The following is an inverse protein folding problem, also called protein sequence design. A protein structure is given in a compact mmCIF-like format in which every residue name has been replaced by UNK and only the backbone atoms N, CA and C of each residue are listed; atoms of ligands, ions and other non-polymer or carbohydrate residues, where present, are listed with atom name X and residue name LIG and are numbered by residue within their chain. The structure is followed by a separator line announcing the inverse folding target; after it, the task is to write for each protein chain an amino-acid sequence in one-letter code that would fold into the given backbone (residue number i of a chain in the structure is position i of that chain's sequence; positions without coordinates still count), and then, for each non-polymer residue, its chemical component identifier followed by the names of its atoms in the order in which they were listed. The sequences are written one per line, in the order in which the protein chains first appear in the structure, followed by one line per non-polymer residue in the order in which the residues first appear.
data_IF_538125133968
#
_entry.id   IF_538125133968
#
_cell.length_a   1.000
_cell.length_b   1.000
_cell.length_c   1.000
_cell.angle_alpha   90.00
_cell.angle_beta   90.00
_cell.angle_gamma   90.00
#
_symmetry.space_group_name_H-M   'P 1'
#
loop_
_entity.id
_entity.type
_entity.pdbx_description
1 polymer ?
#
# COMPACT_ATOMS: atom_id res chain seq x y z
N UNK A 1 38.31 14.94 -1.45
CA UNK A 1 38.12 13.04 -1.17
C UNK A 1 38.65 12.78 -2.42
N UNK A 2 40.15 11.55 -2.54
CA UNK A 2 40.49 11.18 -3.88
C UNK A 2 40.25 9.72 -3.34
N UNK A 3 39.74 8.83 -4.61
CA UNK A 3 39.23 8.01 -4.60
C UNK A 3 40.18 7.03 -4.56
N UNK A 4 41.05 6.50 -3.88
CA UNK A 4 41.87 5.58 -3.22
C UNK A 4 41.87 4.19 -3.52
N UNK A 5 40.74 3.93 -2.38
CA UNK A 5 40.25 2.44 -1.77
C UNK A 5 38.97 2.40 -2.44
N UNK A 6 38.37 0.96 -2.66
CA UNK A 6 37.28 0.87 -2.74
C UNK A 6 36.28 0.72 -2.02
N UNK A 7 36.68 1.66 -1.02
CA UNK A 7 35.79 1.38 0.69
C UNK A 7 35.59 2.82 0.70
N UNK A 8 34.51 3.81 0.93
CA UNK A 8 34.25 5.25 1.50
C UNK A 8 34.89 5.30 2.57
N UNK A 9 34.91 4.43 3.59
CA UNK A 9 35.64 4.72 4.90
C UNK A 9 36.54 3.62 5.46
N UNK A 10 37.52 4.15 6.52
CA UNK A 10 38.62 2.88 6.94
C UNK A 10 38.53 2.39 7.89
N UNK A 11 37.12 2.33 8.09
CA UNK A 11 36.40 1.69 9.77
C UNK A 11 35.10 0.86 8.76
N UNK A 12 34.84 0.41 9.53
CA UNK A 12 33.25 -0.21 9.56
C UNK A 12 31.65 0.13 9.43
N UNK A 13 31.57 1.97 10.02
CA UNK A 13 30.62 2.28 9.77
C UNK A 13 29.86 2.74 8.68
N UNK A 14 30.58 1.91 7.46
CA UNK A 14 29.77 2.67 6.20
C UNK A 14 29.96 0.40 5.46
N UNK A 15 29.40 -0.17 5.94
CA UNK A 15 28.90 -1.51 5.42
C UNK A 15 28.98 -1.45 4.15
N UNK A 16 29.18 -2.77 3.18
CA UNK A 16 28.66 -2.82 1.58
C UNK A 16 27.69 -3.36 1.91
N UNK A 17 26.80 -3.23 1.21
CA UNK A 17 25.65 -3.85 0.65
C UNK A 17 25.88 -4.78 0.67
N UNK A 18 24.56 -5.98 1.67
CA UNK A 18 24.31 -7.09 1.03
C UNK A 18 22.09 -7.38 1.03
N UNK A 19 22.13 -8.37 -0.09
CA UNK A 19 20.83 -8.60 0.06
C UNK A 19 19.99 -8.86 1.49
N UNK A 20 21.00 -9.79 2.15
CA UNK A 20 20.12 -10.54 3.71
C UNK A 20 20.58 -9.21 4.66
N UNK A 21 21.20 -8.45 4.55
CA UNK A 21 21.24 -7.28 5.26
C UNK A 21 21.11 -5.90 4.05
N UNK A 22 20.03 -5.63 4.17
CA UNK A 22 19.85 -4.52 3.21
C UNK A 22 20.57 -2.95 3.78
N UNK A 23 21.54 -2.81 4.17
CA UNK A 23 21.74 -1.50 4.81
C UNK A 23 21.94 -0.47 3.60
N UNK A 24 22.13 0.95 3.97
CA UNK A 24 22.73 1.79 3.14
C UNK A 24 22.74 2.77 4.21
N UNK A 25 23.96 3.68 3.54
CA UNK A 25 24.70 5.01 4.87
C UNK A 25 23.88 6.44 4.30
N UNK A 26 22.87 6.85 5.12
CA UNK A 26 22.40 7.69 5.46
C UNK A 26 23.64 9.30 5.47
N UNK A 27 23.67 10.11 4.64
CA UNK A 27 24.62 11.34 4.35
C UNK A 27 23.70 12.23 3.99
N UNK A 28 23.97 13.14 5.11
CA UNK A 28 23.01 14.69 4.69
C UNK A 28 24.04 15.54 5.90
N UNK A 29 23.34 16.51 6.14
CA UNK A 29 24.04 17.93 6.58
C UNK A 29 23.10 17.62 8.58
N UNK A 30 21.93 17.01 8.01
CA UNK A 30 21.26 17.01 9.69
C UNK A 30 21.74 15.46 10.34
N UNK A 31 21.71 14.26 9.68
CA UNK A 31 21.38 13.17 9.67
C UNK A 31 22.94 12.30 9.05
N UNK A 32 23.35 11.50 10.08
CA UNK A 32 24.34 10.40 9.46
C UNK A 32 24.05 9.43 10.64
N UNK A 33 24.09 7.84 10.03
CA UNK A 33 24.41 6.99 9.88
C UNK A 33 23.75 5.75 9.16
N UNK A 34 23.44 4.53 9.95
CA UNK A 34 22.77 3.49 8.78
C UNK A 34 21.47 3.58 8.57
N UNK A 35 20.53 3.36 7.33
CA UNK A 35 19.03 3.08 7.37
C UNK A 35 19.15 1.47 7.12
N UNK A 36 18.12 0.57 6.92
CA UNK A 36 17.87 -0.39 6.17
C UNK A 36 16.92 -0.15 4.47
N UNK A 37 17.55 -0.83 4.04
CA UNK A 37 16.22 -1.01 2.70
C UNK A 37 15.50 0.38 2.27
N UNK A 38 16.20 1.19 1.57
CA UNK A 38 15.93 2.65 0.86
C UNK A 38 14.74 2.58 0.24
N UNK A 39 13.34 3.06 1.14
CA UNK A 39 12.25 3.13 -0.09
C UNK A 39 11.73 1.72 -0.45
N UNK A 40 11.64 1.14 1.02
CA UNK A 40 11.07 -0.63 0.42
C UNK A 40 9.68 -0.56 0.56
N UNK A 41 8.95 -0.30 0.51
CA UNK A 41 7.31 0.04 -0.13
C UNK A 41 7.44 0.72 -0.87
N UNK A 42 7.93 1.18 -1.76
CA UNK A 42 8.02 1.84 -3.35
C UNK A 42 8.69 1.09 -4.09
N UNK A 43 9.81 0.42 -3.81
CA UNK A 43 10.45 -0.29 -4.62
C UNK A 43 9.78 -2.10 -4.79
N UNK A 44 8.78 -2.12 -3.85
CA UNK A 44 8.46 -3.15 -3.66
C UNK A 44 7.25 -3.28 -4.81
N UNK A 45 6.58 -2.09 -4.81
CA UNK A 45 5.57 -1.25 -5.80
C UNK A 45 6.09 -1.63 -7.39
N UNK A 46 6.92 -0.99 -7.69
CA UNK A 46 7.19 -0.86 -8.49
C UNK A 46 8.03 -2.05 -9.15
N UNK A 47 8.74 -2.66 -8.41
CA UNK A 47 9.48 -3.82 -9.27
C UNK A 47 8.47 -5.47 -9.01
N UNK A 48 7.43 -5.23 -8.34
CA UNK A 48 6.82 -6.79 -7.93
C UNK A 48 5.53 -6.30 -8.25
N UNK A 49 4.60 -5.34 -8.01
CA UNK A 49 3.68 -5.31 -8.33
C UNK A 49 3.20 -4.45 -9.72
N UNK A 50 3.40 -3.26 -10.07
CA UNK A 50 3.43 -2.98 -11.26
C UNK A 50 3.48 -3.88 -12.23
N UNK A 51 4.28 -4.47 -12.57
CA UNK A 51 4.84 -5.00 -13.76
C UNK A 51 3.25 -6.51 -13.96
N UNK A 52 2.75 -7.01 -13.21
CA UNK A 52 1.64 -7.72 -12.69
C UNK A 52 0.69 -6.74 -13.40
N UNK A 53 0.19 -5.32 -13.37
CA UNK A 53 -0.67 -4.48 -13.68
C UNK A 53 -0.38 -4.63 -15.31
N UNK A 54 1.03 -4.86 -15.73
CA UNK A 54 0.85 -4.81 -17.52
C UNK A 54 0.59 -6.08 -18.59
N UNK A 55 -0.06 -5.77 -18.96
CA UNK A 55 -0.96 -6.74 -19.93
C UNK A 55 -2.40 -7.01 -19.48
N UNK A 56 -2.80 -6.18 -18.12
CA UNK A 56 -4.41 -5.92 -17.93
C UNK A 56 -5.04 -5.15 -18.78
N UNK A 57 -5.68 -5.09 -19.89
CA UNK A 57 -6.19 -4.49 -20.49
C UNK A 57 -6.78 -3.36 -19.03
N UNK A 58 -7.45 -2.05 -20.11
CA UNK A 58 -7.74 -0.78 -19.22
C UNK A 58 -9.25 -1.32 -19.00
N UNK A 59 -9.74 -0.93 -17.75
CA UNK A 59 -11.01 -1.39 -17.22
C UNK A 59 -11.65 -0.73 -18.34
N UNK A 60 -12.63 -1.20 -19.79
CA UNK A 60 -14.07 -0.64 -20.06
C UNK A 60 -14.26 0.55 -19.50
N UNK A 61 -15.18 1.84 -19.66
CA UNK A 61 -15.81 2.41 -19.12
C UNK A 61 -16.60 1.99 -18.34
N UNK A 62 -17.21 0.76 -19.30
CA UNK A 62 -18.66 -0.42 -18.47
C UNK A 62 -18.14 -1.17 -17.60
N UNK A 63 -17.07 -1.44 -17.54
CA UNK A 63 -16.27 -2.65 -16.27
C UNK A 63 -16.46 -1.28 -14.74
N UNK A 64 -16.47 -0.48 -15.14
CA UNK A 64 -16.28 0.55 -13.94
C UNK A 64 -17.49 0.72 -13.59
N UNK A 65 -18.12 1.62 -14.26
CA UNK A 65 -19.79 1.78 -14.12
C UNK A 65 -20.22 0.76 -13.55
N UNK A 66 -20.27 -0.83 -13.96
CA UNK A 66 -20.60 -1.87 -13.45
C UNK A 66 -20.25 -2.31 -12.16
N UNK A 67 -19.02 -2.09 -11.70
CA UNK A 67 -18.42 -1.87 -10.56
C UNK A 67 -19.31 -0.85 -9.57
N UNK A 68 -19.25 0.19 -9.77
CA UNK A 68 -20.09 1.57 -9.38
C UNK A 68 -21.61 1.04 -8.60
N UNK A 69 -22.11 0.57 -9.82
CA UNK A 69 -23.25 0.33 -9.54
C UNK A 69 -23.57 -0.85 -8.64
N UNK A 70 -22.62 -1.80 -8.32
CA UNK A 70 -22.93 -3.00 -7.88
C UNK A 70 -22.41 -2.54 -6.54
N UNK A 71 -21.51 -1.27 -5.90
CA UNK A 71 -21.36 -1.20 -4.91
C UNK A 71 -22.56 -0.45 -4.46
N UNK A 72 -23.25 0.45 -5.15
CA UNK A 72 -24.20 0.93 -4.65
C UNK A 72 -25.79 0.09 -4.59
N UNK A 73 -25.93 -0.66 -5.17
CA UNK A 73 -26.98 -2.32 -5.27
C UNK A 73 -26.75 -2.58 -3.84
N UNK A 74 -25.40 -2.66 -3.62
CA UNK A 74 -24.92 -3.44 -2.06
C UNK A 74 -25.27 -2.66 -0.87
N UNK A 75 -25.01 -1.10 -1.37
CA UNK A 75 -25.07 -0.29 -0.08
C UNK A 75 -26.62 -0.27 0.06
N UNK A 76 -27.50 0.07 -0.94
CA UNK A 76 -29.38 0.10 -1.06
C UNK A 76 -29.88 -1.32 -0.22
N UNK A 77 -29.29 -2.73 -0.53
CA UNK A 77 -29.66 -3.66 0.18
C UNK A 77 -29.31 -3.75 1.73
N UNK A 78 -28.25 -3.31 2.48
CA UNK A 78 -28.26 -3.14 3.12
C UNK A 78 -29.21 -2.38 4.26
N UNK A 79 -29.22 -1.10 3.75
CA UNK A 79 -30.10 -0.18 4.29
C UNK A 79 -31.86 -0.75 4.48
N UNK A 80 -32.17 -1.01 3.13
CA UNK A 80 -33.44 -1.68 3.32
C UNK A 80 -33.58 -3.12 4.58
N UNK A 81 -32.40 -3.61 4.17
CA UNK A 81 -32.26 -4.91 5.23
C UNK A 81 -32.60 -4.37 6.49
N UNK A 82 -32.01 -3.25 7.03
CA UNK A 82 -31.49 -2.61 8.17
C UNK A 82 -33.08 -2.18 8.69
N UNK A 83 -33.93 -0.93 7.76
CA UNK A 83 -35.35 -0.73 7.92
C UNK A 83 -36.13 -1.80 7.83
N UNK A 84 -36.15 -3.04 7.39
CA UNK A 84 -37.00 -3.66 7.75
C UNK A 84 -37.02 -4.82 9.39
N UNK A 85 -35.72 -5.04 9.90
CA UNK A 85 -35.76 -5.37 10.81
C UNK A 85 -36.32 -4.63 12.34
N UNK A 86 -35.94 -2.70 12.15
CA UNK A 86 -36.13 -1.69 12.37
C UNK A 86 -38.00 -1.79 12.97
N UNK A 87 -38.51 -2.12 11.50
CA UNK A 87 -40.08 -2.06 11.58
C UNK A 87 -40.40 -3.50 11.74
N UNK A 88 -39.74 -4.19 11.94
CA UNK A 88 -40.41 -5.54 12.96
C UNK A 88 -40.08 -5.25 13.79
N UNK A 89 -39.21 -4.65 14.58
CA UNK A 89 -38.63 -4.64 16.13
C UNK A 89 -40.25 -3.65 16.82
N UNK A 90 -40.05 -2.60 15.89
CA UNK A 90 -41.55 -1.52 16.51
C UNK A 90 -42.61 -2.28 16.47
N UNK A 91 -43.04 -3.17 15.15
CA UNK A 91 -44.87 -4.40 15.57
C UNK A 91 -44.22 -5.42 16.55
N UNK A 92 -43.17 -5.59 17.11
CA UNK A 92 -43.01 -6.64 17.96
C UNK A 92 -42.77 -5.60 19.15
N UNK A 93 -42.49 -5.25 19.66
CA UNK A 93 -42.36 -4.07 20.89
C UNK A 93 -43.92 -3.39 21.49
N UNK A 94 -44.94 -3.33 20.55
CA UNK A 94 -46.64 -2.91 20.96
C UNK A 94 -46.22 -1.05 20.54
N UNK A 95 -45.16 -0.26 20.25
CA UNK A 95 -45.72 0.81 20.01
C UNK A 95 -46.02 1.53 19.08
N UNK A 96 -47.88 0.81 19.34
CA UNK A 96 -48.45 1.73 19.01
C UNK A 96 -49.87 2.14 19.92
#
# INVERSE_FOLDING_TARGET
MTCRTRKPTEGDDWPAYTRDEPQYYIFNAEKSGLGTGPRLPACAFWNEFLPRLEGIPDPSPEACNGAIASSVSAGAQELRSKLLLMLALIMITGII
#
